data_IF_766622288638
#
_entry.id   IF_766622288638
#
_cell.length_a   1.000
_cell.length_b   1.000
_cell.length_c   1.000
_cell.angle_alpha   90.00
_cell.angle_beta   90.00
_cell.angle_gamma   90.00
#
_symmetry.space_group_name_H-M   'P 1'
#
loop_
_entity.id
_entity.type
_entity.pdbx_description
1 polymer ?
#
# COMPACT_ATOMS: atom_id res chain seq x y z
N UNK A 1 3.47 -4.29 18.75
CA UNK A 1 2.48 -5.07 18.81
C UNK A 1 2.25 -6.13 18.14
N UNK A 2 1.31 -7.59 19.19
CA UNK A 2 0.64 -8.59 18.71
C UNK A 2 0.37 -8.95 19.51
N UNK A 3 -1.25 -9.12 19.09
CA UNK A 3 -2.65 -10.05 19.26
C UNK A 3 -2.38 -11.47 19.15
N UNK A 4 -1.61 -11.94 18.41
CA UNK A 4 -1.33 -13.69 18.72
C UNK A 4 -1.57 -14.06 17.28
N UNK A 5 -2.03 -13.35 16.36
CA UNK A 5 -2.31 -13.74 14.97
C UNK A 5 -1.83 -13.52 13.96
N UNK A 6 -0.35 -14.06 13.17
CA UNK A 6 0.38 -13.09 12.70
C UNK A 6 -0.37 -12.83 11.41
N UNK A 7 -1.33 -12.61 11.20
CA UNK A 7 -1.76 -12.27 9.78
C UNK A 7 -2.09 -10.74 10.07
N UNK A 8 -2.91 -10.86 11.24
CA UNK A 8 -3.18 -9.36 12.18
C UNK A 8 -2.39 -8.56 13.00
N UNK A 9 -1.12 -9.56 13.35
CA UNK A 9 0.08 -8.32 13.51
C UNK A 9 0.98 -8.05 12.18
N UNK A 10 0.52 -8.53 11.62
CA UNK A 10 1.38 -8.06 10.09
C UNK A 10 0.14 -6.74 9.41
N UNK A 11 -0.95 -6.83 9.55
CA UNK A 11 -1.77 -5.35 9.36
C UNK A 11 -1.92 -4.17 10.27
N UNK A 12 -1.58 -4.83 11.34
CA UNK A 12 -1.08 -3.15 12.50
C UNK A 12 0.65 -2.93 11.80
N UNK A 13 1.35 -4.25 11.72
CA UNK A 13 2.46 -3.15 11.15
C UNK A 13 2.59 -2.38 9.94
N UNK A 14 1.76 -2.92 9.24
CA UNK A 14 1.25 -2.06 7.69
C UNK A 14 0.59 -0.66 8.27
N UNK A 15 -0.30 -0.98 9.26
CA UNK A 15 -1.14 0.32 9.42
C UNK A 15 -0.20 1.51 10.02
N UNK A 16 0.87 0.70 11.16
CA UNK A 16 1.82 1.77 11.62
C UNK A 16 2.32 2.26 10.74
N UNK A 17 2.98 1.53 9.90
CA UNK A 17 4.09 2.03 8.69
C UNK A 17 3.21 3.06 7.53
N UNK A 18 1.61 3.00 7.42
CA UNK A 18 1.41 4.31 6.93
C UNK A 18 1.39 5.34 8.07
N UNK A 19 1.36 5.34 8.59
CA UNK A 19 1.30 6.33 10.08
C UNK A 19 2.43 7.04 9.61
N UNK A 20 3.36 6.23 10.10
CA UNK A 20 5.39 6.75 10.07
C UNK A 20 5.31 7.36 8.22
N UNK A 21 4.66 6.40 7.41
CA UNK A 21 4.94 7.02 6.06
C UNK A 21 4.36 8.77 6.18
N UNK A 22 3.09 8.93 6.51
CA UNK A 22 2.79 10.02 6.86
C UNK A 22 3.12 11.26 7.86
N UNK A 23 3.73 10.61 8.43
CA UNK A 23 5.04 11.95 9.14
C UNK A 23 6.03 11.69 8.64
N UNK A 24 6.32 11.82 8.02
CA UNK A 24 7.68 11.71 6.69
C UNK A 24 7.16 12.47 6.08
N UNK A 25 6.17 12.45 5.57
CA UNK A 25 6.14 13.39 4.29
C UNK A 25 5.73 14.52 4.62
N UNK A 26 5.40 15.25 5.68
CA UNK A 26 4.89 16.66 6.05
C UNK A 26 5.87 17.53 6.15
N UNK A 27 5.45 18.28 5.33
CA UNK A 27 6.59 19.43 4.56
C UNK A 27 7.59 19.02 3.34
N UNK A 28 7.64 17.61 2.57
CA UNK A 28 7.68 17.55 1.45
C UNK A 28 6.82 18.34 0.51
N UNK A 29 7.58 18.47 -0.82
CA UNK A 29 7.69 18.77 -2.19
C UNK A 29 6.27 18.04 -2.88
N UNK A 30 5.65 16.89 -2.67
CA UNK A 30 4.70 15.96 -3.03
C UNK A 30 3.48 15.43 -1.50
N UNK A 31 3.80 16.42 -0.50
CA UNK A 31 3.28 16.20 0.58
C UNK A 31 1.82 15.68 0.38
N UNK A 32 1.26 16.25 -0.36
CA UNK A 32 -0.52 16.12 -0.95
C UNK A 32 -0.68 15.01 -1.01
N UNK A 33 0.41 14.34 -2.15
CA UNK A 33 -0.14 13.43 -3.40
C UNK A 33 0.64 12.10 -2.58
N UNK A 34 1.68 12.32 -1.52
CA UNK A 34 1.58 11.29 -0.27
C UNK A 34 0.43 10.88 0.53
N UNK A 35 -0.23 12.04 1.20
CA UNK A 35 -1.18 12.16 2.20
C UNK A 35 -2.55 11.45 1.54
N UNK A 36 -2.38 12.19 0.43
CA UNK A 36 -3.74 11.09 -0.61
C UNK A 36 -3.65 9.76 -0.66
N UNK A 37 -2.35 9.31 -1.04
CA UNK A 37 -2.09 7.48 -1.06
C UNK A 37 -2.46 6.98 0.63
N UNK A 38 -1.70 7.71 1.27
CA UNK A 38 -1.96 7.09 2.84
C UNK A 38 -3.09 7.07 2.84
N UNK A 39 -3.87 8.13 2.90
CA UNK A 39 -5.17 8.18 3.46
C UNK A 39 -6.05 6.87 2.74
N UNK A 40 -6.25 6.93 1.40
CA UNK A 40 -6.34 5.81 0.18
C UNK A 40 -6.31 4.34 1.05
N UNK A 41 -4.65 4.43 1.16
CA UNK A 41 -4.34 2.83 1.77
C UNK A 41 -5.04 2.88 3.21
N UNK A 42 -4.88 3.81 4.50
CA UNK A 42 -5.68 3.64 5.27
C UNK A 42 -7.19 2.97 5.60
N UNK A 43 -7.56 3.91 5.21
CA UNK A 43 -9.09 3.75 4.32
C UNK A 43 -9.63 2.02 4.23
N UNK A 44 -8.90 2.01 3.49
CA UNK A 44 -8.77 0.13 2.32
C UNK A 44 -8.56 -0.74 3.60
N UNK A 45 -7.06 -0.63 4.56
CA UNK A 45 -6.66 -1.30 5.37
C UNK A 45 -6.74 -1.49 6.48
N UNK A 46 -7.81 -0.43 7.08
CA UNK A 46 -8.89 -0.17 8.11
C UNK A 46 -9.44 -1.41 7.95
N UNK A 47 -10.59 -1.13 7.11
CA UNK A 47 -11.37 -1.81 6.77
C UNK A 47 -11.67 -3.28 6.47
N UNK A 48 -10.57 -3.75 5.73
CA UNK A 48 -10.11 -5.07 5.97
C UNK A 48 -9.47 -5.33 6.98
N UNK A 49 -8.74 -4.79 7.79
CA UNK A 49 -8.25 -5.39 9.03
C UNK A 49 -8.95 -5.41 10.14
N UNK A 50 -10.24 -4.42 10.50
CA UNK A 50 -11.44 -4.62 11.04
C UNK A 50 -12.81 -5.46 10.74
N UNK A 51 -12.81 -5.99 9.43
CA UNK A 51 -13.84 -6.85 9.45
C UNK A 51 -13.07 -8.47 9.66
N UNK A 52 -11.73 -8.29 9.65
CA UNK A 52 -10.68 -9.85 9.77
C UNK A 52 -10.59 -9.78 11.35
N UNK A 53 -10.69 -8.69 12.30
CA UNK A 53 -10.59 -8.78 13.79
C UNK A 53 -11.85 -9.06 14.01
N UNK A 54 -12.82 -8.28 13.71
CA UNK A 54 -14.18 -8.80 13.99
C UNK A 54 -14.89 -10.40 13.93
N UNK A 55 -14.32 -10.62 12.63
CA UNK A 55 -14.65 -12.25 12.31
C UNK A 55 -13.86 -13.15 13.32
N UNK A 56 -12.82 -12.52 13.61
CA UNK A 56 -11.69 -13.24 15.02
C UNK A 56 -12.23 -13.39 16.50
N UNK A 57 -12.90 -12.41 16.29
CA UNK A 57 -13.85 -12.21 18.37
C UNK A 57 -15.09 -12.42 17.91
N UNK A 58 -15.74 -12.82 17.04
CA UNK A 58 -17.09 -13.31 16.76
C UNK A 58 -16.76 -15.16 17.17
N UNK A 59 -16.20 -15.42 16.03
CA UNK A 59 -15.38 -17.14 16.33
C UNK A 59 -14.91 -17.30 17.92
N UNK A 60 -14.16 -16.52 18.54
CA UNK A 60 -13.77 -16.86 19.84
C UNK A 60 -14.52 -16.01 20.63
N UNK A 61 -16.14 -16.22 20.39
CA UNK A 61 -17.16 -15.49 21.08
C UNK A 61 -16.51 -14.25 22.50
N UNK A 62 -15.90 -13.36 21.90
CA UNK A 62 -15.09 -12.37 23.00
C UNK A 62 -16.54 -11.45 23.35
N UNK A 63 -16.76 -11.32 24.87
CA UNK A 63 -17.96 -10.95 25.17
C UNK A 63 -18.22 -9.00 24.72
N UNK A 64 -17.08 -8.53 24.62
CA UNK A 64 -17.50 -6.97 23.57
C UNK A 64 -17.24 -6.80 22.27
N UNK A 65 -17.68 -7.94 21.81
CA UNK A 65 -17.24 -7.38 20.19
C UNK A 65 -18.28 -6.37 19.72
N UNK A 66 -19.56 -6.41 20.31
CA UNK A 66 -20.50 -5.29 19.50
C UNK A 66 -20.17 -3.69 20.04
N UNK A 67 -19.52 -3.78 21.20
CA UNK A 67 -18.54 -2.71 21.54
C UNK A 67 -17.48 -2.20 20.81
N UNK A 68 -16.79 -3.22 20.50
CA UNK A 68 -15.17 -3.11 19.74
C UNK A 68 -15.78 -2.37 18.07
N UNK A 69 -16.71 -3.44 17.85
CA UNK A 69 -17.31 -3.39 16.45
C UNK A 69 -17.88 -1.61 16.00
N UNK A 70 -18.58 -0.95 17.24
CA UNK A 70 -18.98 0.21 17.14
C UNK A 70 -17.68 1.02 17.18
N UNK A 71 -16.92 0.93 18.32
CA UNK A 71 -15.67 1.68 18.02
C UNK A 71 -14.61 1.91 16.56
N UNK A 72 -14.67 0.34 15.86
CA UNK A 72 -14.10 0.45 14.53
C UNK A 72 -15.21 1.19 13.88
N UNK A 73 -16.00 1.30 13.14
CA UNK A 73 -17.49 1.95 12.84
C UNK A 73 -17.24 3.91 12.86
N UNK A 74 -16.59 4.16 14.54
CA UNK A 74 -16.37 5.47 14.40
C UNK A 74 -14.92 6.12 13.90
N UNK A 75 -13.87 5.10 14.05
CA UNK A 75 -12.83 5.53 13.51
C UNK A 75 -12.74 5.36 11.97
N UNK A 76 -13.44 4.49 11.22
CA UNK A 76 -13.31 4.30 9.65
C UNK A 76 -14.38 5.44 9.36
N UNK A 77 -15.25 5.85 9.72
CA UNK A 77 -15.89 6.96 9.97
C UNK A 77 -15.58 8.61 9.59
N UNK A 78 -14.46 8.22 10.61
CA UNK A 78 -13.32 9.74 11.17
C UNK A 78 -12.78 9.64 9.80
N UNK A 79 -11.76 8.49 9.26
CA UNK A 79 -10.98 8.46 8.52
C UNK A 79 -11.39 8.93 6.79
N UNK A 80 -12.45 8.07 6.74
CA UNK A 80 -13.34 7.90 5.33
C UNK A 80 -13.73 9.92 5.43
N UNK A 81 -14.00 10.58 6.64
CA UNK A 81 -14.43 12.00 6.33
C UNK A 81 -12.96 12.74 5.68
N UNK A 82 -11.70 12.47 6.63
CA UNK A 82 -11.02 12.75 6.10
C UNK A 82 -10.17 12.68 4.62
N UNK A 83 -10.27 11.24 3.95
CA UNK A 83 -10.49 11.45 2.85
C UNK A 83 -11.72 12.01 1.97
N UNK A 84 -12.58 11.81 1.79
CA UNK A 84 -13.57 13.01 1.28
C UNK A 84 -13.29 14.55 1.38
N UNK A 85 -12.64 14.65 2.48
CA UNK A 85 -12.36 15.77 2.20
C UNK A 85 -11.05 16.29 1.68
N UNK A 86 -10.04 15.93 1.68
CA UNK A 86 -8.84 15.87 0.44
C UNK A 86 -9.22 15.31 -1.02
N UNK A 87 -10.53 14.60 -0.86
CA UNK A 87 -10.51 14.72 -2.67
C UNK A 87 -12.01 15.21 -2.81
N UNK A 88 -12.53 16.18 -2.48
CA UNK A 88 -12.95 17.37 -2.68
C UNK A 88 -12.08 18.61 -2.99
N UNK A 89 -11.13 18.95 -2.16
CA UNK A 89 -9.58 19.64 -1.96
C UNK A 89 -8.52 19.30 -1.48
N UNK A 90 -7.59 18.79 -2.28
CA UNK A 90 -6.39 18.48 -1.62
C UNK A 90 -5.38 19.10 -0.99
N UNK A 91 -6.25 20.64 -0.21
CA UNK A 91 -5.14 21.52 0.84
C UNK A 91 -6.12 21.84 1.85
N UNK A 92 -7.70 21.39 1.70
CA UNK A 92 -8.12 21.12 2.95
C UNK A 92 -7.96 20.17 3.87
N UNK A 93 -7.02 19.46 3.94
CA UNK A 93 -6.49 18.09 5.09
C UNK A 93 -5.12 18.36 4.58
N UNK A 94 -4.51 19.06 6.19
CA UNK A 94 -3.46 19.01 6.76
C UNK A 94 -2.33 17.65 6.85
N UNK A 95 -1.67 17.02 6.54
CA UNK A 95 -0.74 16.22 6.87
C UNK A 95 -0.34 15.77 8.44
N UNK A 96 -0.40 17.11 9.01
CA UNK A 96 -0.29 17.39 10.31
C UNK A 96 -1.39 16.90 11.22
N UNK A 97 -2.63 17.28 10.91
CA UNK A 97 -3.72 17.38 11.51
C UNK A 97 -4.65 16.27 11.43
N UNK A 98 -4.39 15.23 10.15
CA UNK A 98 -3.91 14.05 9.87
C UNK A 98 -3.26 13.21 10.83
N UNK A 99 -2.23 13.10 10.88
CA UNK A 99 -1.58 12.13 12.25
C UNK A 99 -1.71 12.60 13.83
N UNK A 100 -1.98 13.44 13.81
CA UNK A 100 -2.04 14.17 15.34
C UNK A 100 -3.55 12.92 15.37
N UNK A 101 -4.84 13.46 14.76
CA UNK A 101 -5.77 12.32 14.84
C UNK A 101 -5.74 10.32 14.56
N UNK A 102 -4.61 10.29 13.64
CA UNK A 102 -4.32 9.11 13.59
C UNK A 102 -3.38 8.35 14.60
N UNK A 103 -2.08 9.25 15.31
CA UNK A 103 -1.38 8.61 16.46
C UNK A 103 -2.48 8.46 17.35
N UNK A 104 -3.30 9.15 17.94
CA UNK A 104 -4.19 9.05 19.01
C UNK A 104 -5.53 7.69 19.07
N UNK A 105 -5.57 7.41 17.55
CA UNK A 105 -6.25 6.71 17.20
C UNK A 105 -5.26 4.89 17.33
N UNK A 106 -4.42 4.65 16.95
CA UNK A 106 -3.17 4.48 17.16
C UNK A 106 -2.77 3.49 18.65
N UNK A 107 -3.13 4.72 19.20
CA UNK A 107 -3.04 4.48 20.87
C UNK A 107 -3.84 3.95 21.31
N UNK A 108 -5.44 4.67 21.08
CA UNK A 108 -6.61 4.30 22.26
C UNK A 108 -7.19 2.70 21.51
N UNK A 109 -6.89 2.22 20.41
CA UNK A 109 -7.18 1.19 19.71
C UNK A 109 -6.61 0.19 19.38
N UNK A 110 -5.03 0.15 19.25
CA UNK A 110 -4.33 -0.64 18.52
C UNK A 110 -3.33 -1.29 20.29
N UNK A 111 -2.77 -0.28 20.77
CA UNK A 111 -2.12 -0.10 21.72
C UNK A 111 -3.01 -1.05 22.60
N UNK A 112 -4.40 -0.80 22.75
CA UNK A 112 -5.04 -0.75 24.13
C UNK A 112 -6.07 -1.45 23.77
N UNK A 113 -7.50 -1.65 22.70
CA UNK A 113 -8.88 -2.42 22.94
C UNK A 113 -8.30 -3.57 21.96
N UNK A 114 -7.18 -3.64 20.97
CA UNK A 114 -6.79 -5.08 20.63
C UNK A 114 -6.20 -5.78 21.20
N UNK A 115 -5.73 -5.49 22.61
CA UNK A 115 -4.82 -6.41 23.43
C UNK A 115 -5.98 -7.29 24.02
N UNK A 116 -7.22 -6.41 24.43
CA UNK A 116 -8.36 -6.81 25.62
C UNK A 116 -8.56 -8.02 24.35
N UNK A 117 -8.80 -8.86 23.52
CA UNK A 117 -9.40 -9.77 22.95
C UNK A 117 -8.36 -11.04 22.77
N UNK A 118 -6.73 -10.46 23.00
CA UNK A 118 -5.70 -11.19 22.58
C UNK A 118 -5.52 -12.27 23.72
N UNK A 119 -6.11 -12.68 24.79
CA UNK A 119 -6.51 -13.58 25.92
C UNK A 119 -7.24 -14.65 25.22
N UNK A 120 -8.42 -13.82 24.50
CA UNK A 120 -9.24 -14.99 24.09
C UNK A 120 -8.94 -15.85 22.32
N UNK A 121 -8.08 -15.56 21.72
CA UNK A 121 -7.51 -15.44 20.38
C UNK A 121 -6.50 -16.39 20.19
N UNK A 122 -5.30 -15.80 21.45
CA UNK A 122 -4.04 -16.94 21.31
C UNK A 122 -4.37 -18.39 21.32
N UNK A 123 -4.23 -19.14 20.44
CA UNK A 123 -3.66 -20.92 20.68
C UNK A 123 -5.16 -21.49 20.08
N UNK A 124 -6.03 -20.87 19.16
CA UNK A 124 -6.97 -21.09 18.70
C UNK A 124 -7.09 -21.01 16.66
N UNK A 125 -6.44 -22.59 16.77
CA UNK A 125 -6.25 -22.98 15.44
C UNK A 125 -7.39 -22.04 14.44
N UNK A 126 -8.46 -22.07 14.79
CA UNK A 126 -10.17 -21.81 13.99
C UNK A 126 -10.01 -20.46 14.37
N UNK A 127 -9.46 -19.24 14.60
CA UNK A 127 -9.08 -18.24 14.62
C UNK A 127 -8.03 -17.31 13.71
N UNK A 128 -7.09 -18.42 13.71
CA UNK A 128 -5.65 -18.46 12.74
C UNK A 128 -6.47 -18.66 10.87
N UNK A 129 -7.26 -19.79 11.01
CA UNK A 129 -7.57 -20.01 9.63
C UNK A 129 -8.45 -18.70 8.97
N UNK A 130 -9.08 -18.65 9.83
CA UNK A 130 -10.20 -17.35 9.46
C UNK A 130 -9.54 -16.16 9.09
N UNK A 131 -8.59 -15.46 9.75
CA UNK A 131 -8.06 -14.31 9.61
C UNK A 131 -7.61 -14.50 8.40
N UNK A 132 -6.84 -15.95 7.86
CA UNK A 132 -5.77 -15.90 6.46
C UNK A 132 -6.99 -15.73 5.38
N UNK A 133 -8.53 -16.54 5.35
CA UNK A 133 -9.00 -16.87 4.08
C UNK A 133 -9.63 -15.11 4.17
N UNK A 134 -9.98 -13.84 4.70
CA UNK A 134 -9.78 -12.80 4.47
C UNK A 134 -8.82 -12.22 3.95
N UNK A 135 -8.66 -11.73 2.61
CA UNK A 135 -7.58 -11.25 1.96
C UNK A 135 -7.91 -9.82 1.77
N UNK A 136 -6.98 -9.01 1.17
CA UNK A 136 -6.91 -7.14 1.44
C UNK A 136 -7.86 -6.97 -0.17
N UNK A 137 -7.54 -7.93 -1.20
CA UNK A 137 -7.87 -7.68 -3.25
C UNK A 137 -9.24 -8.13 -2.48
N UNK A 138 -9.72 -9.06 -1.56
CA UNK A 138 -11.26 -9.73 -1.91
C UNK A 138 -11.12 -10.59 -2.87
N UNK A 139 -9.86 -10.65 -3.48
CA UNK A 139 -9.68 -12.14 -4.51
C UNK A 139 -9.22 -13.48 -3.20
N UNK A 140 -10.18 -14.08 -3.53
CA UNK A 140 -10.05 -15.72 -2.99
C UNK A 140 -8.95 -16.29 -3.07
N UNK A 141 -8.76 -17.04 -2.50
CA UNK A 141 -6.95 -17.68 -2.59
C UNK A 141 -7.16 -18.78 -3.52
N UNK A 142 -8.28 -18.82 -4.57
CA UNK A 142 -8.05 -20.12 -5.83
C UNK A 142 -7.31 -19.68 -7.01
N UNK A 143 -6.25 -18.51 -7.03
CA UNK A 143 -5.60 -18.41 -8.07
C UNK A 143 -4.97 -17.04 -7.90
N UNK A 144 -4.24 -16.27 -6.92
CA UNK A 144 -3.75 -15.70 -6.54
C UNK A 144 -1.82 -15.42 -6.59
N UNK A 145 -1.55 -14.48 -6.78
CA UNK A 145 -0.08 -14.23 -6.72
C UNK A 145 0.60 -14.56 -6.01
N UNK A 146 1.84 -15.63 -6.29
CA UNK A 146 2.60 -15.51 -5.01
C UNK A 146 3.60 -14.35 -4.56
N UNK A 147 2.97 -13.47 -4.06
CA UNK A 147 3.44 -12.13 -3.99
C UNK A 147 4.93 -12.05 -2.80
N UNK A 148 4.95 -12.92 -2.51
CA UNK A 148 6.31 -13.43 -1.36
C UNK A 148 8.06 -13.54 -2.28
N UNK A 149 7.25 -14.29 -3.86
CA UNK A 149 8.28 -14.76 -4.69
C UNK A 149 8.83 -13.49 -5.27
N UNK A 150 7.92 -12.43 -5.43
CA UNK A 150 8.13 -11.12 -6.33
C UNK A 150 9.18 -10.22 -5.77
N UNK A 151 9.90 -10.02 -6.80
CA UNK A 151 11.17 -9.04 -6.77
C UNK A 151 10.76 -7.39 -7.69
N UNK A 152 10.31 -6.52 -6.22
CA UNK A 152 10.07 -5.49 -7.37
C UNK A 152 10.94 -4.32 -7.07
N UNK A 153 11.51 -3.43 -8.15
CA UNK A 153 11.70 -2.60 -7.80
C UNK A 153 10.77 -0.76 -8.39
N UNK A 154 10.91 -0.13 -7.37
CA UNK A 154 10.75 1.35 -6.91
C UNK A 154 11.14 2.04 -7.67
N UNK A 155 11.48 2.99 -8.40
CA UNK A 155 11.78 4.24 -9.07
C UNK A 155 11.04 5.35 -8.79
N UNK A 156 11.70 6.47 -7.91
CA UNK A 156 10.70 7.52 -7.30
C UNK A 156 11.83 8.50 -6.69
N UNK A 157 12.32 9.92 -6.68
CA UNK A 157 13.01 10.09 -6.16
C UNK A 157 12.56 11.26 -5.24
N UNK A 158 11.25 10.62 -5.04
CA UNK A 158 10.60 11.10 -3.13
C UNK A 158 10.93 10.00 -3.33
N UNK A 159 11.65 9.83 -1.82
CA UNK A 159 11.79 8.38 -1.37
C UNK A 159 10.53 8.08 -0.08
N UNK A 160 9.32 9.40 0.20
CA UNK A 160 8.50 9.14 1.30
C UNK A 160 7.61 8.12 0.85
N UNK A 161 7.35 8.88 -1.12
CA UNK A 161 6.57 7.91 -1.72
C UNK A 161 6.60 6.63 -1.99
N UNK A 162 8.37 6.32 -2.53
CA UNK A 162 9.03 5.04 -2.70
C UNK A 162 8.80 4.33 -1.08
N UNK A 163 8.41 4.81 -0.11
CA UNK A 163 8.16 3.99 1.45
C UNK A 163 6.89 3.81 1.44
N UNK A 164 6.07 4.56 0.76
CA UNK A 164 4.30 4.50 1.28
C UNK A 164 4.50 2.78 0.07
N UNK A 165 4.63 2.96 -1.21
CA UNK A 165 4.53 2.32 -2.13
C UNK A 165 5.34 0.83 -1.62
N UNK A 166 6.91 0.86 -0.65
CA UNK A 166 6.72 -0.22 0.01
C UNK A 166 6.45 -1.13 1.01
N UNK A 167 5.81 -0.37 1.98
CA UNK A 167 4.68 0.01 2.94
C UNK A 167 3.82 -1.13 2.33
N UNK A 168 2.94 -1.09 1.37
CA UNK A 168 2.03 -1.30 0.50
C UNK A 168 2.37 -2.74 0.33
N UNK A 169 3.12 -3.25 -0.26
CA UNK A 169 3.66 -4.38 -1.06
C UNK A 169 4.20 -4.89 0.38
N UNK A 170 4.75 -4.69 0.85
CA UNK A 170 5.39 -5.51 2.40
C UNK A 170 3.73 -5.69 3.08
N UNK A 171 2.88 -5.47 2.89
CA UNK A 171 1.62 -5.84 3.99
C UNK A 171 0.96 -6.46 3.18
N UNK A 172 1.18 -7.07 1.46
CA UNK A 172 0.79 -8.01 1.29
C UNK A 172 1.99 -9.11 0.96
N UNK A 173 3.08 -9.38 2.00
CA UNK A 173 3.94 -10.12 1.63
C UNK A 173 5.02 -10.10 0.93
N UNK A 174 5.10 -8.98 -0.52
CA UNK A 174 6.31 -9.38 -0.93
C UNK A 174 7.63 -8.57 -0.17
N UNK A 175 8.82 -9.36 -0.58
CA UNK A 175 9.71 -9.48 0.84
C UNK A 175 11.22 -8.77 -0.20
N UNK A 176 11.17 -9.07 -1.56
CA UNK A 176 12.05 -8.18 -2.52
C UNK A 176 11.83 -7.24 -3.12
N UNK A 177 12.04 -5.80 -2.14
CA UNK A 177 11.92 -4.31 -2.78
C UNK A 177 13.11 -4.06 -2.45
N UNK A 178 13.29 -3.58 -3.94
CA UNK A 178 14.18 -2.16 -4.23
C UNK A 178 13.95 -0.67 -4.51
N UNK A 179 14.87 -0.21 -4.23
CA UNK A 179 14.25 1.51 -3.84
C UNK A 179 15.67 2.83 -4.69
N UNK A 180 15.39 2.84 -6.02
CA UNK A 180 16.05 3.86 -6.83
C UNK A 180 15.39 5.18 -6.90
N UNK A 181 16.23 6.44 -6.30
CA UNK A 181 15.82 7.31 -6.49
C UNK A 181 16.41 8.28 -7.86
N UNK A 182 17.33 7.72 -8.68
CA UNK A 182 17.52 8.09 -10.55
C UNK A 182 17.33 7.18 -11.13
N UNK A 183 17.44 7.59 -12.36
CA UNK A 183 17.43 6.76 -13.56
C UNK A 183 18.79 5.54 -13.80
N UNK A 184 20.09 6.14 -13.43
CA UNK A 184 21.05 5.59 -13.23
C UNK A 184 20.96 4.37 -11.89
N UNK A 185 20.54 4.64 -10.94
CA UNK A 185 20.92 3.85 -9.83
C UNK A 185 19.43 3.02 -10.42
N UNK A 186 18.59 3.05 -10.87
CA UNK A 186 17.70 1.66 -11.66
C UNK A 186 18.19 1.16 -12.35
N UNK A 187 18.76 1.88 -13.51
CA UNK A 187 19.51 1.06 -14.34
C UNK A 187 20.90 0.15 -13.76
N UNK A 188 21.30 0.25 -12.54
CA UNK A 188 22.98 -0.21 -12.48
C UNK A 188 21.80 -1.64 -11.12
N UNK A 189 20.74 -1.28 -10.55
CA UNK A 189 19.83 -2.47 -10.22
C UNK A 189 19.14 -3.41 -10.81
N UNK A 190 18.64 -2.99 -11.63
CA UNK A 190 18.18 -3.92 -13.25
C UNK A 190 19.04 -4.76 -14.16
N UNK A 191 20.51 -4.06 -14.30
CA UNK A 191 21.99 -4.88 -14.43
C UNK A 191 22.51 -5.98 -13.25
N UNK A 192 22.17 -5.62 -12.26
CA UNK A 192 22.39 -6.71 -11.22
C UNK A 192 22.08 -7.90 -10.45
N UNK A 193 20.18 -7.17 -10.60
CA UNK A 193 19.35 -8.44 -9.88
C UNK A 193 18.20 -8.64 -10.78
N UNK A 194 17.87 -9.84 -10.70
CA UNK A 194 16.55 -10.10 -11.09
C UNK A 194 15.67 -9.38 -10.64
N UNK A 195 14.94 -8.91 -11.60
CA UNK A 195 13.36 -7.64 -11.21
C UNK A 195 12.05 -8.46 -11.78
N UNK A 196 10.93 -8.53 -11.10
CA UNK A 196 9.91 -9.23 -11.91
C UNK A 196 8.88 -7.72 -12.47
N UNK A 197 8.93 -6.81 -11.91
CA UNK A 197 7.96 -5.47 -11.97
C UNK A 197 8.62 -4.18 -11.36
N UNK A 198 8.68 -3.43 -12.50
CA UNK A 198 9.32 -1.99 -11.73
C UNK A 198 7.87 -0.98 -11.98
N UNK A 199 8.08 -0.16 -10.52
CA UNK A 199 7.08 0.81 -10.44
C UNK A 199 7.96 2.58 -10.81
N UNK A 200 8.25 2.95 -12.08
CA UNK A 200 8.68 4.45 -12.45
C UNK A 200 7.58 5.59 -11.96
N UNK A 201 8.03 6.05 -11.00
CA UNK A 201 7.49 7.64 -11.26
C UNK A 201 7.44 8.16 -12.61
N UNK A 202 6.63 9.48 -13.12
CA UNK A 202 7.12 9.43 -14.26
C UNK A 202 8.22 10.58 -14.53
N UNK A 203 8.33 11.61 -13.21
CA UNK A 203 9.13 12.36 -12.87
C UNK A 203 10.01 11.73 -12.51
N UNK A 204 11.46 11.32 -12.29
CA UNK A 204 12.09 11.12 -11.76
C UNK A 204 13.63 12.50 -10.87
N UNK A 205 13.56 13.05 -10.12
CA UNK A 205 14.12 14.68 -10.49
C UNK A 205 14.05 15.37 -11.72
N UNK A 206 15.03 15.35 -12.62
CA UNK A 206 14.88 16.62 -13.97
C UNK A 206 14.95 15.24 -15.34
N UNK A 207 15.02 14.39 -15.22
CA UNK A 207 14.14 12.98 -15.81
C UNK A 207 13.14 12.73 -16.28
N UNK A 208 12.74 12.13 -17.36
CA UNK A 208 11.46 11.17 -17.33
C UNK A 208 11.80 9.81 -17.05
N UNK A 209 10.82 9.30 -16.00
CA UNK A 209 10.73 8.19 -16.16
C UNK A 209 10.67 6.82 -17.42
N UNK A 210 9.57 7.92 -18.40
CA UNK A 210 9.54 7.33 -19.68
C UNK A 210 11.19 6.53 -20.52
N UNK A 211 12.25 7.66 -20.08
CA UNK A 211 13.62 7.37 -20.68
C UNK A 211 14.27 5.85 -19.94
N UNK A 212 13.78 5.33 -18.57
CA UNK A 212 14.32 4.24 -18.26
C UNK A 212 13.20 3.08 -19.16
N UNK A 213 11.85 3.50 -19.23
CA UNK A 213 11.06 2.50 -19.64
C UNK A 213 11.50 2.30 -21.02
N UNK A 214 12.12 2.98 -21.81
CA UNK A 214 12.38 2.83 -23.66
C UNK A 214 13.96 2.71 -23.50
N UNK A 215 14.57 2.60 -22.59
CA UNK A 215 16.02 1.84 -22.13
C UNK A 215 15.76 0.56 -21.80
N UNK A 216 14.84 0.02 -21.08
CA UNK A 216 14.28 -1.33 -20.89
C UNK A 216 13.79 -2.08 -21.93
N UNK A 217 13.14 -1.51 -22.84
CA UNK A 217 12.80 -1.87 -23.76
C UNK A 217 14.28 -2.16 -25.04
N UNK A 218 14.85 -1.41 -25.10
CA UNK A 218 16.15 -1.80 -25.82
C UNK A 218 17.03 -2.93 -25.31
N UNK A 219 16.53 -3.53 -23.73
CA UNK A 219 17.37 -4.16 -23.50
C UNK A 219 17.17 -5.96 -23.76
N UNK A 220 17.97 -6.34 -24.58
CA UNK A 220 17.43 -7.91 -24.66
C UNK A 220 16.75 -8.61 -23.45
N UNK A 221 17.83 -8.54 -22.68
CA UNK A 221 17.10 -9.22 -21.25
C UNK A 221 15.97 -8.57 -20.24
N UNK A 222 15.56 -7.79 -20.86
CA UNK A 222 14.63 -6.49 -20.08
C UNK A 222 13.47 -6.35 -20.68
N UNK A 223 13.52 -6.48 -21.88
CA UNK A 223 12.14 -6.19 -22.96
C UNK A 223 10.72 -6.49 -22.52
N UNK A 224 10.99 -7.46 -22.32
CA UNK A 224 9.73 -8.11 -21.15
C UNK A 224 9.72 -7.73 -20.00
N UNK A 225 10.40 -6.71 -19.18
CA UNK A 225 9.81 -7.14 -17.63
C UNK A 225 8.91 -5.72 -17.42
N UNK A 226 7.97 -6.15 -17.09
CA UNK A 226 6.63 -5.24 -16.78
C UNK A 226 7.11 -4.08 -15.78
N UNK A 227 6.80 -2.25 -16.51
CA UNK A 227 6.57 -1.21 -16.25
C UNK A 227 5.38 -1.14 -16.24
N UNK A 228 5.01 -0.67 -14.16
CA UNK A 228 3.99 0.46 -13.86
C UNK A 228 4.84 2.15 -14.13
N UNK A 229 4.08 2.73 -15.40
CA UNK A 229 4.21 4.25 -14.54
C UNK A 229 3.44 4.83 -13.50
N UNK A 230 3.44 5.82 -12.59
CA UNK A 230 2.89 6.58 -11.54
C UNK A 230 3.38 7.95 -12.09
N UNK A 231 2.02 8.64 -11.81
CA UNK A 231 2.40 10.02 -12.24
C UNK A 231 1.24 10.92 -11.64
N UNK A 232 2.01 11.95 -11.14
CA UNK A 232 0.91 13.15 -10.52
C UNK A 232 0.10 13.71 -11.20
N UNK A 233 0.06 13.80 -12.71
CA UNK A 233 -1.01 14.83 -13.26
C UNK A 233 -1.82 14.13 -14.27
N UNK A 234 -3.31 14.39 -13.86
CA UNK A 234 -4.12 14.17 -14.53
C UNK A 234 -4.23 14.18 -16.13
N UNK A 235 -3.75 13.41 -17.14
CA UNK A 235 -3.92 13.99 -18.43
C UNK A 235 -4.41 12.50 -19.21
N UNK A 236 -5.06 12.71 -20.51
CA UNK A 236 -5.46 11.45 -20.82
C UNK A 236 -4.36 11.31 -21.67
N UNK A 237 -3.38 11.93 -22.26
CA UNK A 237 -2.28 12.51 -23.21
C UNK A 237 -1.54 11.59 -21.73
N UNK A 238 -1.12 11.68 -21.20
CA UNK A 238 0.21 11.10 -20.09
C UNK A 238 0.06 9.37 -20.20
N UNK A 239 -0.97 9.05 -20.50
CA UNK A 239 -1.11 7.56 -19.97
C UNK A 239 -1.04 7.06 -21.62
N UNK A 240 -1.41 7.69 -22.72
CA UNK A 240 -0.86 6.86 -23.92
C UNK A 240 0.13 7.42 -24.37
N UNK A 241 1.44 8.73 -24.30
CA UNK A 241 2.56 8.40 -23.98
C UNK A 241 3.09 7.06 -23.52
N UNK A 242 2.95 6.89 -22.01
CA UNK A 242 3.34 5.85 -21.00
C UNK A 242 3.26 4.57 -21.98
N UNK A 243 2.52 4.39 -22.45
CA UNK A 243 2.16 3.20 -23.45
C UNK A 243 2.98 3.18 -24.65
N UNK A 244 3.35 4.28 -25.29
CA UNK A 244 3.78 4.40 -26.49
C UNK A 244 4.87 4.68 -25.88
N UNK A 245 5.42 5.07 -24.94
CA UNK A 245 7.17 4.95 -24.52
C UNK A 245 7.58 3.16 -24.58
N UNK A 246 6.56 2.46 -24.59
CA UNK A 246 6.39 0.81 -24.06
C UNK A 246 6.58 0.60 -22.51
N UNK A 247 5.50 1.41 -21.51
CA UNK A 247 4.84 0.70 -20.57
C UNK A 247 4.04 -0.15 -20.63
N UNK A 248 3.79 -1.12 -19.69
CA UNK A 248 2.89 -2.03 -19.29
C UNK A 248 1.11 -1.61 -19.20
N UNK A 249 1.84 -0.58 -18.01
CA UNK A 249 0.28 0.34 -17.50
C UNK A 249 0.60 1.31 -17.08
N UNK A 250 -0.20 2.12 -16.73
CA UNK A 250 -0.24 3.44 -15.85
C UNK A 250 -1.07 3.47 -14.99
N UNK A 251 -0.91 4.33 -13.62
CA UNK A 251 -1.91 4.71 -12.34
C UNK A 251 -1.43 6.22 -12.43
N UNK A 252 -2.22 6.96 -11.68
CA UNK A 252 -2.04 8.32 -11.10
C UNK A 252 -2.29 8.32 -9.61
N UNK A 253 -1.38 8.83 -8.97
CA UNK A 253 -1.14 9.70 -7.65
C UNK A 253 -2.52 10.54 -7.27
N UNK A 254 -2.73 10.02 -5.88
CA UNK A 254 -2.64 9.68 -5.54
C UNK A 254 -3.07 8.08 -5.29
N UNK A 255 -2.32 6.75 -4.98
CA UNK A 255 -2.34 5.29 -5.23
C UNK A 255 -3.04 4.81 -4.43
N UNK A 256 -4.19 4.15 -4.77
CA UNK A 256 -4.67 3.50 -3.56
C UNK A 256 -3.93 1.82 -3.81
N UNK A 257 -3.95 1.12 -2.56
CA UNK A 257 -2.87 -0.43 -2.16
C UNK A 257 -3.92 -1.07 -2.78
N UNK A 258 -5.07 -0.82 -2.77
CA UNK A 258 -6.18 -2.66 -3.52
C UNK A 258 -5.73 -2.17 -5.02
N UNK A 259 -5.71 -0.69 -5.91
CA UNK A 259 -5.74 -0.34 -7.30
C UNK A 259 -4.42 -0.58 -7.34
N UNK A 260 -2.99 -0.70 -6.46
CA UNK A 260 -1.78 -1.08 -6.85
C UNK A 260 -1.85 -2.77 -7.22
N UNK A 261 -2.09 -2.92 -6.38
CA UNK A 261 -2.29 -4.72 -6.35
C UNK A 261 -3.12 -5.10 -7.15
N UNK A 262 -4.28 -5.27 -7.71
CA UNK A 262 -4.97 -5.60 -9.35
C UNK A 262 -4.06 -5.01 -10.34
N UNK A 263 -3.40 -4.03 -10.34
CA UNK A 263 -2.99 -3.64 -11.40
C UNK A 263 -1.59 -4.77 -11.97
N UNK A 264 -0.79 -4.79 -10.57
CA UNK A 264 -0.23 -5.57 -10.84
C UNK A 264 -0.14 -7.09 -10.53
N UNK A 265 -0.88 -7.97 -10.27
CA UNK A 265 -1.55 -9.15 -10.24
C UNK A 265 -2.34 -9.13 -11.82
N UNK A 266 -2.87 -7.95 -12.39
CA UNK A 266 -3.33 -7.59 -14.04
C UNK A 266 -2.09 -8.32 -14.69
N UNK A 267 -0.79 -7.47 -14.56
CA UNK A 267 0.22 -7.37 -15.51
C UNK A 267 1.05 -8.44 -14.77
N UNK A 268 1.36 -9.58 -14.13
CA UNK A 268 1.62 -10.45 -13.82
C UNK A 268 1.12 -11.76 -14.47
N UNK A 269 -0.37 -11.56 -14.62
CA UNK A 269 -0.72 -12.74 -15.67
C UNK A 269 -0.44 -12.89 -17.03
N UNK A 270 -0.06 -11.65 -17.08
CA UNK A 270 0.02 -11.28 -18.96
C UNK A 270 1.19 -11.83 -19.35
N UNK A 271 1.98 -12.09 -19.22
CA UNK A 271 3.70 -11.94 -19.06
C UNK A 271 3.72 -13.74 -19.03
#
# INVERSE_FOLDING_TARGET
>A
MSVGVPVLDADHRTLVGLINDLHRSVGDDEEYATLGSVLKALEEYADHHFAREERVMEICRYPSTSAHRAMHQRLFSQVRALKDAYDRDRTAVRAKDCLDFLHKWLIEHICSSDMDYRAWVVGRSEALAEAENLTMTGMRQQNSLDWRSMRVLVVDDNQNFAQVMRTILEGVGVQEIGTAANLDAARARLQGSVIDVVLSDWHVGQESGLDLVRWIREQDKLAHLPVLVLSGHERIASRELALTAGADEFMEKPISARGLLICLAKMMRKG
#
